data_IF_296771421514
#
_entry.id   IF_296771421514
#
_cell.length_a   1.000
_cell.length_b   1.000
_cell.length_c   1.000
_cell.angle_alpha   90.00
_cell.angle_beta   90.00
_cell.angle_gamma   90.00
#
_symmetry.space_group_name_H-M   'P 1'
#
loop_
_entity.id
_entity.type
_entity.pdbx_description
1 polymer ?
#
# COMPACT_ATOMS: atom_id res chain seq x y z
N UNK A 1 -23.71 -8.65 -16.95
CA UNK A 1 -22.34 -7.97 -15.75
C UNK A 1 -22.36 -10.04 -15.84
N UNK A 2 -21.35 -10.42 -16.29
CA UNK A 2 -20.96 -11.24 -15.59
C UNK A 2 -20.38 -11.55 -14.53
N UNK A 3 -20.70 -12.09 -13.47
CA UNK A 3 -20.01 -12.65 -12.67
C UNK A 3 -18.53 -13.33 -12.65
N UNK A 4 -17.76 -12.55 -11.88
CA UNK A 4 -16.27 -13.30 -12.18
C UNK A 4 -15.67 -14.28 -11.28
N UNK A 5 -16.89 -14.59 -10.45
CA UNK A 5 -16.48 -15.69 -9.36
C UNK A 5 -18.05 -16.21 -8.82
N UNK A 6 -17.81 -17.44 -8.63
CA UNK A 6 -19.21 -18.24 -8.11
C UNK A 6 -18.76 -19.14 -7.12
N UNK A 7 -19.53 -19.83 -6.15
CA UNK A 7 -18.78 -20.98 -5.41
C UNK A 7 -20.45 -21.42 -5.06
N UNK A 8 -20.39 -22.95 -4.29
CA UNK A 8 -21.29 -23.20 -3.84
C UNK A 8 -21.58 -23.50 -2.14
N UNK A 9 -22.45 -22.84 -1.77
CA UNK A 9 -21.72 -22.80 0.01
C UNK A 9 -23.56 -23.50 0.77
N UNK A 10 -22.96 -23.66 2.00
CA UNK A 10 -23.96 -24.12 2.90
C UNK A 10 -24.04 -23.22 4.09
N UNK A 11 -25.00 -22.83 4.63
CA UNK A 11 -25.71 -21.80 5.69
C UNK A 11 -26.20 -22.68 6.50
N UNK A 12 -25.80 -23.36 8.04
CA UNK A 12 -26.09 -24.20 9.02
C UNK A 12 -27.17 -23.26 9.55
N UNK A 13 -28.87 -23.99 9.68
CA UNK A 13 -29.73 -23.21 10.62
C UNK A 13 -30.49 -24.36 11.59
N UNK A 14 -30.88 -24.11 12.60
CA UNK A 14 -31.49 -24.86 13.80
C UNK A 14 -32.65 -25.85 13.06
N UNK A 15 -33.09 -25.25 12.02
CA UNK A 15 -34.29 -26.05 10.67
C UNK A 15 -33.70 -26.99 9.82
N UNK A 16 -32.20 -27.11 9.77
CA UNK A 16 -31.57 -27.89 8.94
C UNK A 16 -30.65 -26.77 7.87
N UNK A 17 -29.78 -27.26 6.91
CA UNK A 17 -28.98 -27.13 6.17
C UNK A 17 -29.51 -26.17 4.55
N UNK A 18 -29.18 -24.87 4.61
CA UNK A 18 -29.73 -24.27 3.62
C UNK A 18 -28.20 -23.98 2.40
N UNK A 19 -28.73 -24.71 1.27
CA UNK A 19 -27.59 -24.92 0.12
C UNK A 19 -27.87 -23.52 -0.30
N UNK A 20 -26.42 -22.92 -0.89
CA UNK A 20 -26.76 -21.54 -1.04
C UNK A 20 -25.63 -21.16 -2.57
N UNK A 21 -26.17 -20.55 -3.57
CA UNK A 21 -25.11 -19.53 -4.15
C UNK A 21 -24.39 -18.58 -3.83
N UNK A 22 -22.92 -18.47 -3.74
CA UNK A 22 -22.33 -17.55 -3.68
C UNK A 22 -21.75 -17.06 -4.41
N UNK A 23 -21.88 -15.47 -5.16
CA UNK A 23 -21.17 -14.87 -6.30
C UNK A 23 -20.99 -13.70 -6.19
N UNK A 24 -19.71 -13.23 -6.62
CA UNK A 24 -18.87 -11.50 -6.58
C UNK A 24 -19.32 -10.97 -7.73
N UNK A 25 -19.51 -10.16 -8.06
CA UNK A 25 -19.57 -9.10 -8.97
C UNK A 25 -18.55 -8.42 -8.49
N UNK A 26 -18.98 -7.38 -9.56
CA UNK A 26 -17.76 -6.06 -9.65
C UNK A 26 -17.81 -5.25 -8.36
N UNK A 27 -18.87 -4.89 -8.00
CA UNK A 27 -19.29 -4.17 -7.07
C UNK A 27 -20.13 -4.94 -5.59
N UNK A 28 -20.31 -5.73 -5.95
CA UNK A 28 -21.36 -6.77 -4.80
C UNK A 28 -21.00 -8.15 -4.58
N UNK A 29 -21.47 -8.64 -3.37
CA UNK A 29 -21.85 -10.24 -3.37
C UNK A 29 -23.16 -10.54 -3.50
N UNK A 30 -23.67 -11.71 -3.68
CA UNK A 30 -25.02 -11.93 -4.30
C UNK A 30 -24.86 -13.28 -3.46
N UNK A 31 -25.82 -13.73 -3.10
CA UNK A 31 -26.43 -15.22 -2.19
C UNK A 31 -27.48 -15.52 -2.25
N UNK A 32 -27.70 -16.80 -2.99
CA UNK A 32 -29.13 -16.78 -3.47
C UNK A 32 -29.04 -18.28 -3.05
N UNK A 33 -30.30 -18.86 -2.56
CA UNK A 33 -31.05 -19.58 -1.72
C UNK A 33 -31.15 -20.75 -3.06
N UNK A 34 -30.47 -21.84 -2.83
CA UNK A 34 -31.50 -23.02 -4.33
C UNK A 34 -32.75 -23.07 -4.08
N UNK A 35 -33.34 -22.94 -2.94
CA UNK A 35 -34.99 -23.37 -2.33
C UNK A 35 -35.86 -21.95 -2.95
N UNK A 36 -34.83 -21.20 -2.98
CA UNK A 36 -35.81 -20.12 -3.41
C UNK A 36 -35.11 -19.35 -4.90
N UNK A 37 -34.97 -19.78 -5.53
CA UNK A 37 -34.87 -19.84 -6.91
C UNK A 37 -36.06 -20.05 -7.53
N UNK A 38 -36.07 -18.66 -8.90
CA UNK A 38 -35.21 -18.02 -9.59
C UNK A 38 -35.31 -16.25 -8.64
N UNK A 39 -35.66 -16.17 -7.67
CA UNK A 39 -36.66 -15.12 -7.62
C UNK A 39 -35.87 -14.28 -6.24
N UNK A 40 -35.13 -14.87 -5.35
CA UNK A 40 -34.68 -13.94 -4.29
C UNK A 40 -33.34 -14.42 -3.86
N UNK A 41 -32.38 -13.11 -4.31
CA UNK A 41 -31.14 -12.60 -4.08
C UNK A 41 -30.52 -12.08 -2.92
N UNK A 42 -30.06 -12.21 -1.99
CA UNK A 42 -29.42 -10.85 -0.94
C UNK A 42 -28.61 -10.86 -1.79
N UNK A 43 -28.08 -8.91 -2.00
CA UNK A 43 -27.24 -8.90 -2.41
C UNK A 43 -26.18 -7.71 -1.38
N UNK A 44 -25.44 -7.90 -1.23
CA UNK A 44 -24.35 -6.96 0.17
C UNK A 44 -23.31 -6.26 -1.17
N UNK A 45 -22.95 -4.88 -0.72
CA UNK A 45 -22.29 -3.89 -1.42
C UNK A 45 -20.74 -4.58 -0.81
N UNK A 46 -19.92 -4.16 -1.67
CA UNK A 46 -18.54 -4.38 -1.44
C UNK A 46 -18.05 -2.88 -1.20
N UNK A 47 -17.65 -2.65 -0.41
CA UNK A 47 -17.39 -1.09 0.61
C UNK A 47 -16.52 -1.44 2.05
N UNK A 48 -15.84 -0.65 2.35
CA UNK A 48 -15.76 -0.79 3.93
C UNK A 48 -16.21 -0.72 4.82
N UNK A 49 -17.80 -0.83 4.47
CA UNK A 49 -18.50 -1.04 6.08
C UNK A 49 -19.04 -2.57 5.50
N UNK A 50 -18.72 -3.45 5.13
CA UNK A 50 -18.70 -4.71 4.56
C UNK A 50 -17.67 -5.66 5.28
N UNK A 51 -18.28 -6.24 6.55
CA UNK A 51 -17.07 -6.78 7.69
C UNK A 51 -16.92 -8.47 7.28
N UNK A 52 -16.01 -8.99 7.26
CA UNK A 52 -16.00 -10.24 6.79
C UNK A 52 -15.09 -11.18 7.92
N UNK A 53 -15.38 -12.45 8.42
CA UNK A 53 -14.38 -13.23 8.97
C UNK A 53 -14.31 -14.24 8.41
N UNK A 54 -13.45 -15.23 9.00
CA UNK A 54 -12.98 -16.66 8.70
C UNK A 54 -13.00 -17.67 9.93
N UNK A 55 -13.66 -19.15 9.34
CA UNK A 55 -12.74 -19.83 10.25
C UNK A 55 -12.14 -20.71 9.46
N UNK A 56 -11.17 -21.20 10.49
CA UNK A 56 -9.93 -21.44 10.21
C UNK A 56 -10.00 -22.89 10.92
N UNK A 57 -9.64 -24.10 10.52
CA UNK A 57 -9.34 -25.37 11.22
C UNK A 57 -7.82 -26.05 10.24
N UNK A 58 -6.92 -26.76 11.20
CA UNK A 58 -5.65 -27.27 10.31
C UNK A 58 -5.46 -26.89 9.16
N UNK A 59 -5.52 -25.46 9.33
CA UNK A 59 -4.94 -24.70 8.37
C UNK A 59 -5.60 -24.58 7.45
N UNK A 60 -6.40 -24.65 7.10
CA UNK A 60 -7.81 -24.53 5.96
C UNK A 60 -8.64 -23.81 6.46
N UNK A 61 -9.30 -23.02 5.55
CA UNK A 61 -10.43 -22.22 5.55
C UNK A 61 -11.77 -23.19 5.16
N UNK A 62 -12.65 -22.79 6.65
CA UNK A 62 -13.78 -23.77 6.68
C UNK A 62 -15.21 -22.59 6.74
N UNK A 63 -15.13 -21.73 6.68
CA UNK A 63 -16.48 -21.08 6.15
C UNK A 63 -15.93 -19.48 6.22
N UNK A 64 -16.77 -18.65 5.43
CA UNK A 64 -16.79 -17.29 5.78
C UNK A 64 -18.00 -16.92 5.95
N UNK A 65 -17.69 -15.67 6.85
CA UNK A 65 -18.81 -14.93 8.26
C UNK A 65 -18.96 -13.70 7.49
N UNK A 66 -20.44 -13.20 6.96
CA UNK A 66 -20.53 -11.56 6.63
C UNK A 66 -21.04 -11.14 7.51
N UNK A 67 -20.30 -10.09 8.14
CA UNK A 67 -21.54 -9.35 8.89
C UNK A 67 -22.01 -8.17 8.53
N UNK A 68 -23.27 -8.28 8.66
CA UNK A 68 -24.51 -7.08 8.35
C UNK A 68 -24.68 -6.45 9.73
N UNK A 69 -26.05 -6.00 9.59
CA UNK A 69 -27.03 -6.45 11.14
C UNK A 69 -27.06 -7.73 11.77
N UNK A 70 -26.64 -8.77 11.20
CA UNK A 70 -26.46 -10.07 11.75
C UNK A 70 -24.93 -10.50 11.57
N UNK A 71 -24.68 -11.91 12.05
CA UNK A 71 -23.24 -12.63 11.63
C UNK A 71 -23.74 -13.64 10.85
N UNK A 72 -23.50 -14.20 9.58
CA UNK A 72 -24.14 -15.25 9.01
C UNK A 72 -22.71 -16.10 8.61
N UNK A 73 -22.46 -17.25 8.68
CA UNK A 73 -21.73 -17.99 8.34
C UNK A 73 -22.38 -19.03 6.87
N UNK A 74 -21.11 -19.21 6.18
CA UNK A 74 -21.13 -19.76 4.93
C UNK A 74 -20.12 -20.52 4.74
N UNK A 75 -20.34 -21.70 4.89
CA UNK A 75 -19.68 -23.22 4.47
C UNK A 75 -19.05 -23.70 3.14
N UNK A 76 -17.86 -23.74 2.92
CA UNK A 76 -17.55 -24.15 1.53
C UNK A 76 -15.97 -25.02 1.58
N UNK A 77 -15.65 -25.28 0.80
CA UNK A 77 -14.08 -25.85 0.06
C UNK A 77 -13.06 -24.92 0.54
N UNK A 78 -12.27 -24.87 1.21
CA UNK A 78 -10.88 -24.11 1.10
C UNK A 78 -10.58 -23.21 0.32
N UNK A 79 -10.56 -24.02 -0.63
CA UNK A 79 -9.79 -23.65 -2.15
C UNK A 79 -10.79 -22.35 -2.82
N UNK A 80 -12.49 -22.38 -2.70
CA UNK A 80 -13.45 -21.43 -3.00
C UNK A 80 -12.82 -20.27 -1.87
N UNK A 81 -13.20 -20.74 -0.86
CA UNK A 81 -12.77 -19.93 0.07
C UNK A 81 -11.55 -18.99 0.50
N UNK A 82 -10.25 -19.56 0.07
CA UNK A 82 -8.75 -18.82 -0.33
C UNK A 82 -9.28 -18.08 -1.62
N UNK A 83 -9.85 -18.83 -2.88
CA UNK A 83 -9.82 -17.68 -3.94
C UNK A 83 -11.13 -16.76 -3.73
N UNK A 84 -12.16 -17.10 -3.15
CA UNK A 84 -13.00 -15.54 -2.43
C UNK A 84 -12.12 -14.21 -1.66
N UNK A 85 -11.46 -15.08 -0.31
CA UNK A 85 -10.64 -14.25 0.40
C UNK A 85 -9.77 -13.43 -0.28
N UNK A 86 -9.26 -13.65 -1.75
CA UNK A 86 -8.44 -12.94 -2.87
C UNK A 86 -9.13 -12.02 -3.63
N UNK A 87 -10.61 -12.72 -4.16
CA UNK A 87 -11.16 -11.54 -5.04
C UNK A 87 -11.08 -10.64 -4.24
N UNK A 88 -12.16 -10.65 -2.69
CA UNK A 88 -12.78 -9.73 -1.84
C UNK A 88 -11.52 -8.70 -1.81
N UNK A 89 -10.42 -9.29 -1.21
CA UNK A 89 -8.93 -8.28 -0.74
C UNK A 89 -9.46 -7.46 0.23
N UNK A 90 -8.46 -6.29 -0.23
CA UNK A 90 -8.68 -4.70 0.39
C UNK A 90 -9.60 -4.20 0.06
N UNK A 91 -10.91 -4.44 -0.63
CA UNK A 91 -11.90 -3.88 -1.01
C UNK A 91 -13.04 -4.43 0.30
N UNK A 92 -12.82 -4.56 1.05
CA UNK A 92 -13.68 -4.95 2.40
C UNK A 92 -12.58 -5.05 3.53
N UNK A 93 -13.58 -5.37 4.67
CA UNK A 93 -12.81 -5.16 5.80
C UNK A 93 -13.20 -6.36 6.91
N UNK A 94 -11.94 -6.91 7.16
CA UNK A 94 -11.72 -7.79 7.73
C UNK A 94 -11.59 -8.43 9.36
N UNK A 95 -12.11 -9.27 9.80
CA UNK A 95 -12.28 -9.03 11.29
C UNK A 95 -11.10 -10.66 11.23
N UNK A 96 -10.45 -10.81 12.84
CA UNK A 96 -9.85 -11.50 13.26
C UNK A 96 -8.55 -12.07 12.61
N UNK A 97 -7.52 -10.82 12.60
CA UNK A 97 -6.19 -10.59 11.51
C UNK A 97 -5.54 -12.00 12.29
N UNK A 98 -5.12 -12.02 13.48
CA UNK A 98 -4.89 -13.18 14.60
C UNK A 98 -5.12 -14.54 14.47
N UNK A 99 -6.51 -14.57 13.64
CA UNK A 99 -7.37 -16.09 13.07
C UNK A 99 -6.39 -16.67 11.74
N UNK A 100 -5.89 -15.73 10.58
CA UNK A 100 -5.11 -15.69 9.31
C UNK A 100 -3.89 -16.03 9.90
N UNK A 101 -3.74 -14.65 10.89
CA UNK A 101 -1.74 -14.51 10.99
C UNK A 101 -0.98 -14.59 11.90
N UNK A 102 0.15 -14.97 12.14
CA UNK A 102 1.12 -15.18 12.94
C UNK A 102 2.14 -13.76 13.17
N UNK A 103 2.04 -12.62 14.16
CA UNK A 103 2.75 -11.67 13.95
C UNK A 103 4.45 -12.41 14.60
N UNK A 104 5.53 -12.57 13.97
CA UNK A 104 6.65 -12.23 14.58
C UNK A 104 7.50 -11.17 14.42
N UNK A 105 7.79 -10.06 14.10
CA UNK A 105 8.95 -9.18 14.58
C UNK A 105 8.11 -7.77 14.00
N UNK A 106 8.72 -6.54 14.86
CA UNK A 106 8.29 -5.24 14.19
C UNK A 106 9.82 -5.06 13.31
N UNK A 107 9.40 -4.91 12.36
CA UNK A 107 10.24 -4.54 10.99
C UNK A 107 10.16 -2.69 10.71
N UNK A 108 9.21 -2.14 11.46
CA UNK A 108 8.86 -0.16 11.00
C UNK A 108 8.53 0.25 11.80
N UNK A 109 8.75 1.74 12.45
CA UNK A 109 8.31 2.44 13.03
C UNK A 109 7.42 3.10 11.91
N UNK A 110 6.61 3.92 12.01
CA UNK A 110 6.07 5.07 11.75
C UNK A 110 5.50 5.92 12.86
N UNK A 111 4.93 7.62 12.32
CA UNK A 111 4.85 8.29 13.51
C UNK A 111 3.35 7.95 13.99
N UNK A 112 2.40 7.32 13.99
CA UNK A 112 1.34 6.54 14.45
C UNK A 112 1.27 5.12 13.73
N UNK A 113 2.53 4.49 13.81
CA UNK A 113 1.84 2.95 13.20
C UNK A 113 2.91 1.98 13.30
N UNK A 114 3.14 0.53 13.82
CA UNK A 114 3.60 -0.21 13.88
C UNK A 114 3.56 -1.17 12.82
N UNK A 115 4.85 -0.98 11.74
CA UNK A 115 4.75 -2.48 11.28
C UNK A 115 5.57 -3.92 11.43
N UNK A 116 4.59 -5.14 11.41
CA UNK A 116 4.99 -5.78 11.79
C UNK A 116 5.71 -7.19 10.52
N UNK A 117 6.38 -8.04 10.63
CA UNK A 117 6.71 -9.35 9.56
C UNK A 117 5.60 -10.08 10.08
N UNK A 118 4.54 -11.05 9.60
CA UNK A 118 3.69 -11.57 9.96
C UNK A 118 3.84 -12.65 9.05
N UNK A 119 3.34 -14.13 9.56
CA UNK A 119 3.70 -15.31 8.56
C UNK A 119 1.65 -15.84 8.60
N UNK A 120 1.88 -16.10 7.69
CA UNK A 120 0.41 -17.19 7.32
C UNK A 120 -0.08 -18.52 7.87
N UNK A 121 -1.02 -18.58 8.97
CA UNK A 121 -1.21 -19.53 9.25
C UNK A 121 -1.94 -20.53 8.32
N UNK A 122 -2.46 -20.41 7.21
CA UNK A 122 -2.54 -20.92 6.17
C UNK A 122 -1.79 -21.53 4.83
N UNK A 123 -0.36 -21.38 5.28
CA UNK A 123 0.93 -21.35 4.37
C UNK A 123 2.20 -21.02 5.23
N UNK A 124 2.48 -21.55 5.86
CA UNK A 124 3.70 -21.40 6.53
C UNK A 124 4.81 -20.83 5.82
N UNK A 125 4.79 -20.96 4.66
CA UNK A 125 5.85 -20.23 3.47
C UNK A 125 5.94 -19.03 3.15
N UNK A 126 4.64 -18.53 3.30
CA UNK A 126 4.03 -17.23 3.29
C UNK A 126 4.62 -16.03 4.13
N UNK A 127 4.89 -14.75 3.88
CA UNK A 127 5.62 -13.95 4.67
C UNK A 127 4.63 -12.60 4.45
N UNK A 128 4.05 -11.29 5.38
CA UNK A 128 3.50 -10.41 4.61
C UNK A 128 4.48 -9.20 6.22
N UNK A 129 3.97 -7.80 5.26
CA UNK A 129 4.32 -6.67 6.10
C UNK A 129 2.72 -6.24 6.55
N UNK A 130 2.55 -6.12 8.01
CA UNK A 130 1.70 -5.49 8.66
C UNK A 130 1.56 -4.06 9.18
N UNK A 131 1.07 -3.05 8.27
CA UNK A 131 1.01 -1.67 9.11
C UNK A 131 -0.15 -1.56 9.88
N UNK A 132 0.35 -1.78 11.24
CA UNK A 132 -1.11 -1.32 12.34
C UNK A 132 -0.87 -0.45 12.92
N UNK A 133 -2.13 0.18 12.72
CA UNK A 133 -2.64 1.75 13.12
C UNK A 133 -3.37 1.57 14.05
N UNK A 134 -3.46 2.44 15.38
CA UNK A 134 -4.32 2.84 16.75
C UNK A 134 -5.35 3.09 16.10
N UNK A 135 -6.19 3.18 16.49
CA UNK A 135 -7.73 3.77 16.53
C UNK A 135 -7.61 5.22 16.96
N UNK A 136 -7.25 5.39 18.31
CA UNK A 136 -7.17 6.78 18.60
C UNK A 136 -6.54 7.47 17.94
N UNK A 137 -5.33 7.08 17.48
CA UNK A 137 -4.40 8.01 16.74
C UNK A 137 -4.73 8.39 15.32
N UNK A 138 -5.44 7.32 14.75
CA UNK A 138 -5.83 7.74 13.57
C UNK A 138 -7.82 8.47 13.24
N UNK A 139 -7.94 8.68 14.81
CA UNK A 139 -9.49 9.46 14.66
C UNK A 139 -8.70 10.73 15.35
N UNK A 140 -7.45 10.87 15.81
CA UNK A 140 -6.87 12.01 16.34
C UNK A 140 -6.67 13.13 15.22
N UNK A 141 -6.25 12.16 14.19
CA UNK A 141 -5.34 13.06 13.37
C UNK A 141 -5.54 12.86 11.48
N UNK A 142 -6.15 12.09 11.37
CA UNK A 142 -6.62 11.56 10.15
C UNK A 142 -8.25 11.09 9.90
N UNK A 143 -9.03 10.62 11.63
CA UNK A 143 -10.25 9.82 10.77
C UNK A 143 -10.13 9.10 10.36
N UNK A 144 -11.69 8.22 10.71
CA UNK A 144 -11.21 7.23 9.60
C UNK A 144 -11.88 6.76 8.21
N UNK A 145 -12.05 7.90 7.86
CA UNK A 145 -12.42 8.90 6.69
C UNK A 145 -11.02 8.51 5.74
N UNK A 146 -9.73 9.06 6.52
CA UNK A 146 -8.43 9.41 5.68
C UNK A 146 -8.17 8.47 5.76
N UNK A 147 -8.16 7.44 6.52
CA UNK A 147 -7.51 5.82 6.00
C UNK A 147 -7.94 5.28 5.39
N UNK A 148 -9.61 5.01 5.03
CA UNK A 148 -9.72 4.57 4.18
C UNK A 148 -9.48 5.34 2.38
N UNK A 149 -9.11 6.94 2.69
CA UNK A 149 -8.61 7.11 1.28
C UNK A 149 -7.29 6.73 0.74
N UNK A 150 -6.13 6.58 1.40
CA UNK A 150 -4.99 6.03 1.78
C UNK A 150 -5.07 4.42 1.12
N UNK A 151 -6.60 3.69 1.65
CA UNK A 151 -6.42 2.33 1.25
C UNK A 151 -7.31 2.24 0.22
N UNK A 152 -8.07 3.34 -0.45
CA UNK A 152 -8.66 3.45 -1.90
C UNK A 152 -7.49 4.03 -2.58
N UNK A 153 -6.58 4.54 -2.43
CA UNK A 153 -5.51 4.97 -3.22
C UNK A 153 -4.89 3.83 -3.44
N UNK A 154 -4.45 3.05 -2.63
CA UNK A 154 -3.42 1.66 -2.64
C UNK A 154 -4.51 0.48 -3.49
N UNK A 155 -5.45 0.43 -3.10
CA UNK A 155 -6.43 -0.40 -4.26
C UNK A 155 -6.12 -0.26 -5.86
N UNK A 156 -6.60 1.49 -6.11
CA UNK A 156 -6.42 1.92 -7.52
C UNK A 156 -5.32 1.86 -8.07
N UNK A 157 -3.68 1.91 -7.10
CA UNK A 157 -2.49 2.20 -7.74
C UNK A 157 -2.08 0.79 -7.88
N UNK A 158 -2.50 0.29 -8.88
CA UNK A 158 -1.95 -1.54 -9.40
C UNK A 158 -0.71 -1.16 -10.13
N UNK A 159 0.23 -1.22 -10.02
CA UNK A 159 1.35 -1.27 -11.14
C UNK A 159 2.64 -2.42 -10.37
N UNK A 160 3.57 -2.52 -10.90
CA UNK A 160 4.56 -3.65 -10.94
C UNK A 160 5.51 -2.96 -10.01
N UNK A 161 5.88 -1.98 -9.79
CA UNK A 161 6.81 -1.21 -9.10
C UNK A 161 5.91 -0.27 -7.85
N UNK A 162 4.73 -0.76 -7.39
CA UNK A 162 3.86 -0.38 -6.68
C UNK A 162 3.60 -1.44 -5.49
N UNK A 163 3.88 -1.12 -4.43
CA UNK A 163 3.59 -2.28 -3.78
C UNK A 163 2.24 -3.06 -3.13
N UNK A 164 1.63 -3.94 -3.40
CA UNK A 164 0.04 -4.33 -2.95
C UNK A 164 -0.45 -4.06 -2.03
N UNK A 165 -1.22 -3.44 -1.20
CA UNK A 165 -2.48 -3.69 -0.30
C UNK A 165 -3.30 -4.96 -0.74
N UNK A 166 -3.03 -5.96 0.33
CA UNK A 166 -3.38 -7.33 0.12
C UNK A 166 -4.80 -7.50 0.97
N UNK A 167 -4.94 -7.00 1.80
CA UNK A 167 -6.11 -7.29 2.83
C UNK A 167 -5.84 -5.90 4.54
N UNK A 168 -7.53 -5.78 4.41
CA UNK A 168 -7.10 -4.63 5.46
C UNK A 168 -8.30 -5.31 6.83
N UNK A 169 -7.34 -5.16 7.51
CA UNK A 169 -8.40 -5.71 8.98
C UNK A 169 -8.79 -4.44 10.07
N UNK A 170 -10.47 -4.84 10.53
CA UNK A 170 -10.26 -4.10 12.02
C UNK A 170 -10.48 -4.74 13.38
N UNK A 171 -9.68 -4.83 14.15
CA UNK A 171 -9.27 -5.22 15.26
C UNK A 171 -10.60 -4.38 16.10
N UNK A 172 -10.28 -4.25 17.27
CA UNK A 172 -11.06 -3.65 18.52
C UNK A 172 -10.17 -2.10 19.31
N UNK A 173 -9.02 -2.14 18.81
CA UNK A 173 -8.05 -0.69 19.02
C UNK A 173 -7.02 -0.67 17.57
N UNK A 174 -7.13 -1.03 16.92
CA UNK A 174 -6.11 -1.41 15.68
C UNK A 174 -6.65 -1.29 14.22
N UNK A 175 -6.62 -0.97 13.29
CA UNK A 175 -6.66 -0.71 11.75
C UNK A 175 -5.31 -1.77 11.81
N UNK A 176 -5.63 -3.06 10.34
CA UNK A 176 -4.00 -3.53 10.27
C UNK A 176 -4.40 -3.31 8.69
N UNK A 177 -3.58 -3.18 7.93
CA UNK A 177 -3.00 -3.53 6.85
C UNK A 177 -2.01 -4.38 6.49
N UNK A 178 -2.68 -5.82 5.73
CA UNK A 178 -1.52 -6.37 5.64
C UNK A 178 -1.19 -6.56 3.58
N UNK A 179 0.35 -6.17 3.85
CA UNK A 179 1.12 -5.74 2.76
C UNK A 179 1.91 -7.01 2.28
N UNK A 180 2.65 -7.61 0.89
CA UNK A 180 3.41 -8.14 0.08
C UNK A 180 4.88 -7.43 1.49
N UNK A 181 5.27 -8.81 1.50
CA UNK A 181 6.79 -8.42 2.35
C UNK A 181 7.68 -8.13 1.45
N UNK A 182 8.52 -7.49 1.60
CA UNK A 182 9.95 -7.07 0.96
C UNK A 182 11.19 -7.04 1.58
N UNK A 183 11.80 -7.39 1.42
CA UNK A 183 13.25 -7.95 2.09
C UNK A 183 14.20 -7.24 2.38
N UNK A 184 14.55 -6.18 0.99
CA UNK A 184 15.30 -5.59 0.90
C UNK A 184 15.09 -3.95 0.96
N UNK A 185 15.82 -2.83 1.81
CA UNK A 185 15.65 -1.76 1.99
C UNK A 185 16.47 -0.82 0.77
N UNK A 186 15.91 0.39 0.58
CA UNK A 186 17.13 1.22 -0.73
C UNK A 186 18.29 1.65 0.11
N UNK A 187 18.36 1.81 1.92
CA UNK A 187 19.43 2.14 2.34
C UNK A 187 20.42 1.65 2.44
N UNK A 188 20.31 -0.35 2.24
CA UNK A 188 21.06 -0.93 2.12
C UNK A 188 21.23 -1.70 0.52
N UNK A 189 20.39 -0.88 -0.17
CA UNK A 189 21.17 -1.16 -1.79
C UNK A 189 22.41 -0.01 -1.84
N UNK A 190 21.96 0.85 -1.46
CA UNK A 190 22.72 2.02 -1.81
C UNK A 190 24.06 1.97 -1.03
N UNK A 191 24.55 1.08 -0.12
CA UNK A 191 25.86 1.11 0.17
C UNK A 191 26.60 0.24 -0.87
N UNK A 192 26.00 -0.64 -1.70
CA UNK A 192 26.34 -1.35 -2.37
C UNK A 192 26.28 -0.85 -4.28
N UNK A 193 25.65 -0.14 -4.34
CA UNK A 193 24.82 0.52 -5.52
C UNK A 193 26.43 1.12 -6.29
N UNK A 194 26.13 0.45 -7.80
CA UNK A 194 27.21 0.38 -8.52
C UNK A 194 26.41 1.61 -9.71
N UNK A 195 27.37 2.68 -10.38
CA UNK A 195 26.64 3.46 -11.14
C UNK A 195 25.46 2.87 -12.30
N UNK A 196 26.49 1.84 -12.63
CA UNK A 196 25.82 1.12 -13.57
C UNK A 196 23.51 0.21 -13.50
N UNK A 197 23.72 0.25 -12.18
CA UNK A 197 22.73 0.00 -11.47
C UNK A 197 21.70 1.32 -11.40
N UNK A 198 22.10 2.47 -11.64
CA UNK A 198 21.15 3.72 -11.14
C UNK A 198 20.12 3.68 -12.19
N UNK A 199 20.46 3.18 -13.67
CA UNK A 199 19.02 3.81 -14.09
C UNK A 199 18.25 2.86 -14.45
N UNK A 200 18.85 2.00 -14.16
CA UNK A 200 17.92 0.80 -13.90
C UNK A 200 16.69 0.92 -12.68
N UNK A 201 17.34 1.00 -11.64
CA UNK A 201 16.31 1.55 -10.16
C UNK A 201 15.90 2.53 -10.39
N UNK A 202 16.20 3.68 -11.57
CA UNK A 202 15.47 5.09 -10.81
C UNK A 202 14.46 5.13 -12.20
N UNK A 203 14.36 4.29 -13.04
CA UNK A 203 13.07 3.87 -14.82
C UNK A 203 12.10 3.21 -13.28
N UNK A 204 12.60 2.50 -13.01
CA UNK A 204 10.96 1.52 -12.09
C UNK A 204 10.68 2.70 -11.05
N UNK A 205 11.46 3.52 -10.59
CA UNK A 205 10.98 4.54 -9.69
C UNK A 205 10.09 5.42 -10.32
N UNK A 206 10.69 5.89 -11.56
CA UNK A 206 10.09 7.33 -12.23
C UNK A 206 8.80 6.28 -12.75
N UNK A 207 8.89 5.24 -13.51
CA UNK A 207 7.49 4.47 -13.51
C UNK A 207 6.48 4.58 -12.45
N UNK A 208 6.92 4.26 -11.63
CA UNK A 208 5.55 4.21 -10.35
C UNK A 208 5.36 5.28 -10.40
N UNK A 209 5.85 6.26 -10.21
CA UNK A 209 5.79 7.93 -9.79
C UNK A 209 4.58 8.46 -10.97
N UNK A 210 5.31 8.24 -12.34
CA UNK A 210 4.31 8.26 -13.61
C UNK A 210 3.23 8.27 -13.56
N UNK A 211 2.85 6.88 -12.96
CA UNK A 211 1.38 5.85 -13.11
C UNK A 211 0.61 6.77 -12.36
N UNK A 212 1.41 6.76 -10.79
CA UNK A 212 0.60 7.53 -9.75
C UNK A 212 -0.29 8.85 -10.72
N UNK A 213 0.45 9.95 -11.30
CA UNK A 213 0.64 11.00 -11.57
C UNK A 213 -0.43 10.80 -12.85
N UNK A 214 -0.58 9.88 -13.63
CA UNK A 214 -1.76 9.61 -14.22
C UNK A 214 -2.66 9.40 -14.18
N UNK A 215 -3.25 8.91 -12.83
CA UNK A 215 -4.20 7.76 -11.93
C UNK A 215 -4.92 9.04 -11.11
N UNK A 216 -3.86 10.50 -11.24
CA UNK A 216 -4.52 11.88 -10.53
C UNK A 216 -3.48 11.66 -9.32
N UNK A 217 -2.99 10.62 -8.58
CA UNK A 217 -2.29 10.81 -7.21
C UNK A 217 -0.99 11.80 -7.10
N UNK A 218 -0.34 12.20 -6.19
CA UNK A 218 0.58 12.59 -5.68
C UNK A 218 0.87 11.91 -4.54
N UNK A 219 2.39 11.78 -4.55
CA UNK A 219 3.07 10.81 -3.31
C UNK A 219 3.07 11.47 -2.08
N UNK A 220 3.87 12.75 -2.24
CA UNK A 220 4.47 13.74 -1.59
C UNK A 220 5.45 13.12 -0.20
N UNK A 221 5.80 12.25 -0.18
CA UNK A 221 6.51 11.34 0.33
C UNK A 221 7.81 10.53 -0.24
N UNK A 222 7.99 11.13 -1.34
CA UNK A 222 9.38 10.28 -1.65
C UNK A 222 10.44 9.72 -0.73
N UNK A 223 11.29 9.54 -0.83
CA UNK A 223 12.32 9.03 -0.08
C UNK A 223 12.86 7.85 0.29
N UNK A 224 14.01 7.30 0.06
CA UNK A 224 14.87 6.33 0.32
C UNK A 224 13.57 5.28 1.56
N UNK A 225 13.51 5.60 2.20
CA UNK A 225 12.63 4.44 3.33
C UNK A 225 11.49 4.67 2.61
N UNK A 226 10.80 4.61 2.08
CA UNK A 226 9.83 4.33 1.25
C UNK A 226 9.89 3.76 0.02
N UNK A 227 11.44 3.30 -0.04
CA UNK A 227 11.49 2.24 -1.56
C UNK A 227 12.16 1.26 -0.80
N UNK A 228 11.68 -0.10 -1.30
CA UNK A 228 12.10 -1.37 -0.94
C UNK A 228 12.31 -2.12 -2.45
N UNK A 229 12.49 -3.16 -2.03
CA UNK A 229 12.99 -4.37 -3.73
C UNK A 229 12.57 -5.62 -2.96
N UNK A 230 12.09 -6.42 -3.99
CA UNK A 230 12.24 -8.09 -3.55
C UNK A 230 12.57 -8.66 -4.61
N UNK A 231 13.68 -9.60 -3.45
CA UNK A 231 14.50 -10.60 -4.18
C UNK A 231 16.01 -9.86 -4.86
N UNK A 232 15.80 -8.25 -5.58
CA UNK A 232 16.70 -7.87 -6.50
C UNK A 232 16.45 -6.46 -6.69
N UNK A 233 17.70 -5.64 -7.11
CA UNK A 233 17.35 -3.96 -7.66
C UNK A 233 16.22 -4.06 -8.80
N UNK A 234 15.90 -5.41 -9.89
CA UNK A 234 14.98 -5.10 -10.72
C UNK A 234 13.67 -5.24 -10.57
N UNK A 235 13.38 -5.50 -9.14
CA UNK A 235 11.84 -5.52 -8.59
C UNK A 235 12.00 -4.54 -7.62
N UNK A 236 11.58 -3.09 -7.69
CA UNK A 236 11.44 -2.50 -7.08
C UNK A 236 10.25 -1.95 -6.88
N UNK A 237 9.91 -1.51 -5.21
CA UNK A 237 8.46 -1.77 -4.91
C UNK A 237 8.70 -0.07 -3.95
N UNK A 238 7.23 0.93 -4.45
CA UNK A 238 7.30 2.23 -3.65
C UNK A 238 6.43 1.78 -2.60
N UNK A 239 6.58 2.08 -1.47
CA UNK A 239 5.75 2.00 -0.43
C UNK A 239 4.84 2.77 0.46
N UNK A 240 4.40 2.90 1.31
CA UNK A 240 3.81 4.22 2.40
C UNK A 240 2.93 5.19 1.96
N UNK A 241 1.83 5.22 1.28
CA UNK A 241 0.66 6.21 0.73
C UNK A 241 0.03 7.18 1.89
N UNK A 242 0.40 7.12 3.17
CA UNK A 242 -0.02 7.66 3.91
C UNK A 242 -0.26 9.18 3.96
N UNK A 243 0.46 9.56 2.93
CA UNK A 243 0.20 11.15 2.36
C UNK A 243 -0.13 11.34 1.08
N UNK A 244 -0.80 10.31 0.34
CA UNK A 244 -1.13 10.39 -1.13
C UNK A 244 -2.73 11.29 -1.27
N UNK A 245 -2.63 11.95 -2.00
CA UNK A 245 -3.71 12.97 -2.21
C UNK A 245 -4.04 12.80 -3.99
N UNK A 246 -5.31 13.29 -4.21
CA UNK A 246 -5.95 13.70 -5.77
C UNK A 246 -6.13 14.99 -5.79
N UNK A 247 -6.33 15.89 -4.54
CA UNK A 247 -6.75 17.15 -4.72
C UNK A 247 -5.59 17.92 -4.52
N UNK A 248 -5.05 19.31 -5.00
CA UNK A 248 -3.93 20.24 -4.82
C UNK A 248 -3.49 20.08 -3.18
N UNK A 249 -2.46 20.01 -3.15
CA UNK A 249 -2.03 20.34 -1.83
C UNK A 249 -1.50 21.09 -0.88
N UNK A 250 -2.51 21.72 0.07
CA UNK A 250 -2.49 22.86 0.43
C UNK A 250 -1.65 22.55 2.04
N UNK A 251 -1.31 21.10 2.62
CA UNK A 251 -0.72 20.86 3.55
C UNK A 251 1.18 20.79 3.50
N UNK A 252 1.62 21.62 4.83
CA UNK A 252 3.25 21.25 4.38
C UNK A 252 3.17 19.67 5.07
N UNK A 253 3.81 18.50 4.24
CA UNK A 253 4.16 17.48 4.40
C UNK A 253 5.23 16.81 3.99
N UNK A 254 5.86 15.80 4.38
CA UNK A 254 6.84 14.79 3.88
C UNK A 254 7.72 14.80 5.21
N UNK A 255 9.13 14.11 3.81
CA UNK A 255 10.52 14.14 4.96
C UNK A 255 11.35 15.86 4.76
N UNK A 256 11.92 15.69 5.86
CA UNK A 256 12.98 16.99 5.27
C UNK A 256 14.39 16.69 4.38
N UNK A 257 14.46 17.46 3.62
CA UNK A 257 15.59 16.39 2.30
C UNK A 257 15.11 16.60 1.13
N UNK A 258 13.80 16.11 1.38
CA UNK A 258 13.19 15.28 -0.03
C UNK A 258 12.02 16.28 -0.56
N UNK A 259 11.31 16.92 0.80
CA UNK A 259 10.80 17.67 0.26
C UNK A 259 10.36 19.40 -0.70
N UNK A 260 9.84 19.20 -1.32
CA UNK A 260 10.12 20.84 -2.52
C UNK A 260 10.11 21.98 -1.53
N UNK A 261 10.61 22.98 -2.22
CA UNK A 261 10.92 24.27 -1.34
C UNK A 261 9.59 24.73 -1.58
N UNK A 262 8.86 24.47 -2.74
CA UNK A 262 7.53 25.42 -2.59
C UNK A 262 6.29 24.74 -1.25
N UNK A 263 6.36 23.33 -0.76
CA UNK A 263 6.15 22.85 -0.07
C UNK A 263 6.44 23.85 1.56
N UNK A 264 7.64 23.64 1.33
CA UNK A 264 8.69 24.12 2.81
C UNK A 264 7.60 25.96 2.91
N UNK A 265 8.01 26.54 1.85
CA UNK A 265 7.67 28.01 1.59
C UNK A 265 5.98 28.84 1.54
N UNK A 266 5.15 27.36 1.76
CA UNK A 266 3.81 27.49 1.38
C UNK A 266 3.32 28.57 2.47
N UNK A 267 2.30 29.44 2.11
CA UNK A 267 1.08 30.11 2.93
C UNK A 267 0.42 29.46 2.54
N UNK A 268 -0.39 28.52 3.64
CA UNK A 268 -1.66 27.10 3.21
C UNK A 268 -2.81 28.16 3.11
N UNK A 269 -3.34 29.36 3.18
CA UNK A 269 -4.05 30.12 2.84
C UNK A 269 -4.40 30.49 1.90
N UNK A 270 -3.21 30.97 1.18
CA UNK A 270 -3.64 31.55 -0.36
C UNK A 270 -3.04 30.19 -1.39
N UNK A 271 -1.86 28.99 -1.19
CA UNK A 271 -1.05 28.84 -2.02
C UNK A 271 -1.71 27.47 -1.69
N UNK A 272 -1.29 26.29 -3.26
CA UNK A 272 -1.34 24.97 -3.49
C UNK A 272 -0.37 24.77 -4.50
N UNK A 273 -0.19 23.42 -4.35
CA UNK A 273 0.72 22.41 -5.33
C UNK A 273 0.28 21.83 -5.72
N UNK A 274 1.03 20.86 -6.99
CA UNK A 274 0.42 19.91 -7.61
C UNK A 274 1.99 18.64 -7.98
N UNK A 275 1.45 18.00 -8.76
CA UNK A 275 2.13 16.55 -8.67
C UNK A 275 3.93 16.77 -9.06
N UNK A 276 4.21 18.17 -9.25
CA UNK A 276 5.66 18.70 -9.08
C UNK A 276 6.39 18.14 -8.29
N UNK A 277 6.11 18.57 -7.07
CA UNK A 277 6.81 17.92 -5.47
C UNK A 277 7.24 16.86 -6.23
N UNK A 278 6.83 15.94 -6.62
CA UNK A 278 7.23 14.68 -6.73
C UNK A 278 8.46 14.73 -7.30
N UNK A 279 8.43 15.39 -8.39
CA UNK A 279 9.93 15.51 -9.43
C UNK A 279 10.97 15.80 -8.71
N UNK A 280 10.89 17.27 -7.86
CA UNK A 280 12.01 17.32 -6.92
C UNK A 280 12.04 16.63 -5.87
N UNK A 281 11.19 15.56 -5.63
CA UNK A 281 11.64 14.59 -4.58
C UNK A 281 12.77 13.36 -5.21
N UNK A 282 12.08 13.23 -6.31
CA UNK A 282 12.76 12.05 -7.52
C UNK A 282 14.43 13.08 -7.68
N UNK A 283 14.51 14.18 -8.16
CA UNK A 283 15.71 14.95 -8.33
C UNK A 283 16.39 14.59 -7.11
N UNK A 284 16.54 14.68 -5.88
CA UNK A 284 16.87 14.54 -4.84
C UNK A 284 17.20 12.81 -4.30
N UNK A 285 16.35 12.04 -4.39
CA UNK A 285 16.59 10.72 -4.48
C UNK A 285 17.87 10.59 -5.81
N UNK A 286 17.92 10.70 -6.99
CA UNK A 286 19.06 10.43 -7.91
C UNK A 286 20.24 11.34 -7.85
N UNK A 287 20.14 12.30 -7.21
CA UNK A 287 21.32 12.56 -6.58
C UNK A 287 22.32 12.15 -5.47
N UNK A 288 21.46 11.26 -4.52
CA UNK A 288 21.68 10.44 -3.31
C UNK A 288 22.07 9.42 -3.90
N UNK A 289 21.34 8.68 -5.06
CA UNK A 289 22.37 7.73 -5.76
C UNK A 289 23.45 7.55 -6.44
N UNK A 290 23.69 9.18 -7.35
CA UNK A 290 24.68 9.36 -7.51
C UNK A 290 25.75 9.47 -7.00
N UNK A 291 25.90 10.52 -5.72
CA UNK A 291 26.60 10.52 -4.74
C UNK A 291 27.00 9.89 -3.29
N UNK A 292 26.17 8.87 -3.22
CA UNK A 292 25.90 8.42 -1.57
C UNK A 292 25.73 9.50 -0.48
N UNK A 293 25.36 10.81 -0.79
CA UNK A 293 25.13 11.53 0.32
C UNK A 293 23.51 12.63 -0.27
N UNK A 294 23.14 12.96 1.24
CA UNK A 294 22.18 13.72 1.13
C UNK A 294 22.07 15.28 0.47
N UNK A 295 21.81 15.49 -0.62
CA UNK A 295 21.57 16.66 -1.45
C UNK A 295 21.93 18.35 -0.34
N UNK A 296 20.86 18.22 0.63
CA UNK A 296 20.68 19.25 1.59
C UNK A 296 21.39 18.47 2.92
N UNK A 297 22.44 18.99 3.27
CA UNK A 297 23.45 18.97 4.07
C UNK A 297 23.24 19.67 5.56
N UNK A 298 23.06 19.55 6.72
CA UNK A 298 23.29 20.25 7.75
C UNK A 298 23.71 19.55 9.02
N UNK A 299 23.93 20.42 10.16
CA UNK A 299 24.29 19.90 11.23
C UNK A 299 23.20 19.16 12.21
N UNK A 300 22.29 20.09 12.22
CA UNK A 300 21.00 19.30 12.81
C UNK A 300 19.67 19.57 11.58
N UNK A 301 18.91 19.47 12.27
CA UNK A 301 17.01 19.12 11.40
C UNK A 301 16.51 20.29 10.64
N UNK A 302 17.03 21.69 11.84
CA UNK A 302 16.63 22.87 11.24
C UNK A 302 17.12 23.58 9.94
N UNK A 303 18.70 23.14 10.54
CA UNK A 303 19.93 23.52 8.79
C UNK A 303 19.44 22.77 7.71
N UNK A 304 19.00 21.53 8.10
CA UNK A 304 18.57 20.58 6.59
C UNK A 304 17.64 20.93 6.35
N UNK A 305 16.48 21.46 7.18
CA UNK A 305 15.35 22.41 6.50
C UNK A 305 15.55 23.49 6.08
N UNK A 306 16.61 24.71 6.24
CA UNK A 306 16.75 26.05 5.93
C UNK A 306 17.19 25.81 4.41
N UNK A 307 18.17 24.81 4.65
CA UNK A 307 19.19 24.76 3.08
C UNK A 307 17.80 23.89 2.21
N UNK A 308 17.28 22.77 2.39
CA UNK A 308 15.98 22.43 1.77
C UNK A 308 15.27 23.34 0.80
N UNK A 309 14.63 24.59 1.78
CA UNK A 309 13.80 25.61 1.86
C UNK A 309 14.03 26.69 0.72
N UNK A 310 15.25 26.97 0.75
CA UNK A 310 16.28 27.98 0.02
C UNK A 310 17.20 27.09 -1.12
N UNK A 311 16.52 25.69 -1.40
CA UNK A 311 17.78 25.19 -2.56
C UNK A 311 19.08 25.46 -1.93
N UNK A 312 19.51 25.37 -1.30
CA UNK A 312 21.14 25.27 -1.36
C UNK A 312 21.62 24.47 -0.99
N UNK A 313 22.31 24.37 -2.56
CA UNK A 313 22.83 22.78 -2.81
C UNK A 313 24.16 22.66 -2.92
N UNK A 314 25.02 21.36 -2.86
CA UNK A 314 26.25 21.47 -2.88
C UNK A 314 26.15 20.19 -3.78
N UNK A 315 26.67 20.97 -4.99
CA UNK A 315 26.86 19.89 -6.59
C UNK A 315 28.17 19.45 -6.45
N UNK A 316 29.01 19.98 -5.88
CA UNK A 316 30.60 19.37 -6.06
C UNK A 316 30.73 18.18 -5.85
N UNK A 317 29.92 17.52 -5.19
CA UNK A 317 30.32 16.25 -5.05
C UNK A 317 29.88 15.31 -6.83
N UNK A 318 28.81 16.20 -7.11
CA UNK A 318 28.92 15.59 -8.83
C UNK A 318 30.00 15.59 -9.72
N UNK A 319 30.48 16.86 -9.49
CA UNK A 319 31.39 17.34 -10.09
C UNK A 319 32.45 16.39 -10.46
N UNK A 320 32.39 16.08 -8.87
CA UNK A 320 33.91 15.01 -8.42
C UNK A 320 34.17 13.92 -8.95
N UNK A 321 32.53 13.40 -9.32
CA UNK A 321 31.98 12.19 -10.00
C UNK A 321 31.99 11.99 -10.98
N UNK A 322 31.92 13.17 -11.53
CA UNK A 322 31.36 12.85 -13.48
C UNK A 322 32.68 12.23 -14.13
N UNK A 323 33.83 11.51 -14.08
CA UNK A 323 34.82 10.98 -15.23
C UNK A 323 34.45 9.05 -14.44
N UNK A 324 33.31 9.13 -13.75
CA UNK A 324 32.56 7.42 -13.60
C UNK A 324 31.60 7.42 -14.23
N UNK A 325 30.74 8.78 -14.46
CA UNK A 325 29.19 8.98 -14.25
C UNK A 325 29.03 9.37 -15.80
N UNK A 326 29.20 7.99 -16.54
CA UNK A 326 29.04 8.10 -18.29
C UNK A 326 27.83 7.51 -18.53
N UNK A 327 26.76 8.41 -18.62
CA UNK A 327 25.52 7.64 -18.98
C UNK A 327 25.36 7.39 -20.53
N UNK A 328 25.20 6.71 -21.04
CA UNK A 328 24.70 6.14 -22.32
C UNK A 328 23.29 6.23 -22.95
N UNK A 329 23.30 7.40 -23.45
CA UNK A 329 21.63 7.80 -23.58
C UNK A 329 20.63 6.14 -23.99
N UNK A 330 19.52 6.28 -23.04
CA UNK A 330 18.87 4.94 -23.11
C UNK A 330 17.75 5.43 -24.25
N UNK A 331 17.43 5.19 -25.17
CA UNK A 331 16.46 5.28 -26.40
C UNK A 331 15.18 4.68 -25.28
N UNK A 332 14.47 5.65 -24.86
CA UNK A 332 13.11 5.22 -24.83
C UNK A 332 11.60 5.03 -25.41
N UNK A 333 11.85 3.90 -26.10
CA UNK A 333 10.78 3.38 -26.75
C UNK A 333 9.55 3.79 -25.83
N UNK A 334 8.82 5.06 -26.59
CA UNK A 334 7.52 5.01 -25.28
C UNK A 334 6.35 4.10 -25.62
N UNK A 335 6.60 3.04 -26.28
CA UNK A 335 5.11 2.37 -26.04
C UNK A 335 5.03 1.15 -25.64
N UNK A 336 5.73 0.75 -24.40
CA UNK A 336 4.78 -0.41 -23.64
C UNK A 336 5.01 -0.01 -22.47
#
# INVERSE_FOLDING_TARGET
MESSFKMDCCRHKLLGNKLCILEVASDKIIITNISDLPHKRNELEINYNLFIDFKVKNKQLQAIGLITNKHHWYYADNQNLINLKQILGARVVFKGVNTLYNPLQQIGQGTFSNVYLLQSKLNSLDYFACKCLDKTQVDAQIGRQGLFEEIQAMVSLKHQNIAELLEVFEGDVSYYMVMQYYDLEFTDVLKELNLEDIPIIFRQLVAAVNFMHEKGYMHRDLKPENIMFSESIYQLKLIDFGLTTKDLGKSKCGTPGYIAPEILNLDTRINEYNEKCDIFSLGVIFYKMLTQNDLFQGSNHDEVLEHNAKCNTNFDLLIANQPKISFKPIEIDATN
#
